data_IF_583787514665
#
_entry.id   IF_583787514665
#
_cell.length_a   1.000
_cell.length_b   1.000
_cell.length_c   1.000
_cell.angle_alpha   90.00
_cell.angle_beta   90.00
_cell.angle_gamma   90.00
#
_symmetry.space_group_name_H-M   'P 1'
#
loop_
_entity.id
_entity.type
_entity.pdbx_description
1 polymer ?
#
# COMPACT_ATOMS: atom_id res chain seq x y z
N UNK A 1 47.86 -91.76 -28.94
CA UNK A 1 47.20 -91.58 -28.23
C UNK A 1 46.55 -90.34 -27.63
N UNK A 2 45.31 -89.44 -27.83
CA UNK A 2 45.78 -88.20 -27.14
C UNK A 2 43.85 -88.18 -26.96
N UNK A 3 44.03 -87.04 -25.45
CA UNK A 3 42.61 -87.22 -24.77
C UNK A 3 42.03 -85.86 -25.77
N UNK A 4 40.46 -86.37 -25.97
CA UNK A 4 39.75 -85.55 -26.32
C UNK A 4 39.16 -84.54 -25.17
N UNK A 5 39.43 -83.07 -25.64
CA UNK A 5 39.11 -82.05 -24.68
C UNK A 5 37.46 -81.73 -24.93
N UNK A 6 36.31 -82.10 -24.28
CA UNK A 6 35.03 -81.63 -24.11
C UNK A 6 34.99 -80.66 -23.75
N UNK A 7 34.69 -79.08 -24.67
CA UNK A 7 34.64 -77.84 -24.20
C UNK A 7 32.96 -77.51 -24.00
N UNK A 8 32.49 -77.49 -22.80
CA UNK A 8 31.00 -77.34 -22.44
C UNK A 8 30.42 -75.81 -23.09
N UNK A 9 29.02 -75.77 -23.64
CA UNK A 9 28.95 -74.83 -24.62
C UNK A 9 28.05 -73.93 -23.39
N UNK A 10 28.37 -72.00 -23.43
CA UNK A 10 28.59 -71.38 -23.23
C UNK A 10 26.57 -71.01 -22.12
N UNK A 11 26.14 -70.80 -20.99
CA UNK A 11 25.39 -70.56 -20.27
C UNK A 11 24.57 -69.47 -21.11
N UNK A 12 23.52 -69.31 -21.64
CA UNK A 12 22.59 -68.24 -22.46
C UNK A 12 22.16 -67.58 -21.13
N UNK A 13 22.42 -66.45 -20.49
CA UNK A 13 21.68 -66.05 -19.56
C UNK A 13 20.43 -65.37 -19.94
N UNK A 14 19.52 -65.91 -19.00
CA UNK A 14 17.75 -65.65 -19.57
C UNK A 14 17.47 -64.25 -19.13
N UNK A 15 16.87 -63.28 -20.06
CA UNK A 15 16.58 -62.16 -19.62
C UNK A 15 14.94 -62.24 -18.79
N UNK A 16 15.91 -61.31 -17.51
CA UNK A 16 14.55 -61.58 -15.93
C UNK A 16 13.46 -61.13 -16.49
N UNK A 17 12.60 -61.84 -16.36
CA UNK A 17 11.03 -60.97 -17.10
C UNK A 17 10.59 -60.46 -15.65
N UNK A 18 10.72 -59.19 -15.65
CA UNK A 18 10.14 -58.11 -14.29
C UNK A 18 8.60 -59.01 -14.83
N UNK A 19 7.95 -59.11 -13.42
CA UNK A 19 6.78 -60.03 -12.92
C UNK A 19 5.68 -58.13 -13.35
N UNK A 20 4.46 -58.85 -13.62
CA UNK A 20 3.29 -57.83 -14.24
C UNK A 20 3.00 -57.10 -12.69
N UNK A 21 3.04 -57.83 -11.53
CA UNK A 21 2.77 -57.20 -10.06
C UNK A 21 3.62 -56.04 -10.43
N UNK A 22 5.19 -56.16 -10.13
CA UNK A 22 6.01 -55.22 -10.19
C UNK A 22 5.94 -54.04 -10.82
N UNK A 23 5.49 -54.04 -11.98
CA UNK A 23 5.10 -53.10 -13.08
C UNK A 23 4.03 -51.67 -12.58
N UNK A 24 2.83 -52.70 -12.01
CA UNK A 24 2.00 -52.40 -11.24
C UNK A 24 2.27 -51.48 -10.46
N UNK A 25 2.76 -51.76 -9.55
CA UNK A 25 3.11 -50.96 -8.53
C UNK A 25 4.25 -49.93 -8.83
N UNK A 26 5.36 -49.92 -9.08
CA UNK A 26 5.84 -49.09 -10.15
C UNK A 26 5.18 -47.63 -10.41
N UNK A 27 4.22 -48.22 -11.03
CA UNK A 27 2.71 -47.43 -11.78
C UNK A 27 2.55 -46.51 -10.66
N UNK A 28 2.04 -47.34 -9.49
CA UNK A 28 1.00 -46.78 -8.64
C UNK A 28 1.69 -46.02 -7.89
N UNK A 29 3.60 -46.10 -7.66
CA UNK A 29 4.23 -45.29 -6.62
C UNK A 29 4.17 -43.88 -8.10
N UNK A 30 4.69 -43.83 -9.24
CA UNK A 30 4.72 -42.56 -9.61
C UNK A 30 3.46 -41.79 -9.67
N UNK A 31 2.72 -42.76 -9.87
CA UNK A 31 1.43 -41.63 -10.03
C UNK A 31 0.95 -41.09 -8.62
N UNK A 32 1.48 -41.51 -6.98
CA UNK A 32 1.58 -41.31 -6.05
C UNK A 32 2.50 -39.72 -5.80
N UNK A 33 3.57 -40.34 -6.29
CA UNK A 33 4.47 -38.93 -6.73
C UNK A 33 4.17 -37.79 -7.31
N UNK A 34 3.96 -38.09 -8.63
CA UNK A 34 3.21 -37.20 -9.15
C UNK A 34 2.15 -36.39 -8.58
N UNK A 35 0.85 -37.33 -8.11
CA UNK A 35 -0.33 -36.53 -7.36
C UNK A 35 0.44 -36.09 -5.96
N UNK A 36 1.48 -36.09 -5.65
CA UNK A 36 2.24 -35.24 -4.18
C UNK A 36 2.80 -33.98 -4.97
N UNK A 37 3.89 -34.20 -6.01
CA UNK A 37 3.96 -33.20 -6.79
C UNK A 37 3.17 -31.74 -7.39
N UNK A 38 1.57 -32.73 -7.95
CA UNK A 38 0.65 -31.44 -8.80
C UNK A 38 0.20 -31.14 -6.76
N UNK A 39 -0.11 -31.12 -5.62
CA UNK A 39 -0.11 -31.07 -4.51
C UNK A 39 0.84 -29.68 -4.55
N UNK A 40 1.71 -30.05 -4.35
CA UNK A 40 2.98 -29.22 -3.93
C UNK A 40 2.80 -27.97 -4.84
N UNK A 41 2.66 -28.06 -5.96
CA UNK A 41 2.58 -27.13 -7.18
C UNK A 41 1.56 -26.19 -6.66
N UNK A 42 0.40 -26.59 -6.58
CA UNK A 42 -0.60 -25.58 -6.29
C UNK A 42 -0.73 -25.07 -5.03
N UNK A 43 -0.28 -25.61 -4.02
CA UNK A 43 0.12 -24.81 -2.23
C UNK A 43 1.29 -24.10 -3.09
N UNK A 44 2.12 -24.21 -3.62
CA UNK A 44 3.11 -22.75 -3.99
C UNK A 44 2.27 -22.01 -4.38
N UNK A 45 1.59 -22.25 -5.81
CA UNK A 45 1.15 -21.59 -6.84
C UNK A 45 -0.16 -20.46 -5.93
N UNK A 46 -0.30 -21.10 -4.97
CA UNK A 46 -1.76 -20.43 -4.03
C UNK A 46 -0.88 -19.70 -3.03
N UNK A 47 0.18 -19.67 -2.65
CA UNK A 47 1.58 -19.08 -1.46
C UNK A 47 2.00 -17.82 -2.27
N UNK A 48 2.06 -18.07 -3.40
CA UNK A 48 2.81 -16.79 -4.30
C UNK A 48 1.82 -16.05 -4.74
N UNK A 49 0.71 -16.48 -5.04
CA UNK A 49 -0.59 -15.58 -6.16
C UNK A 49 -1.29 -15.08 -4.53
N UNK A 50 -1.23 -15.05 -3.75
CA UNK A 50 -1.84 -15.01 -2.10
C UNK A 50 -1.70 -13.28 -1.90
N UNK A 51 -0.21 -12.70 -1.79
CA UNK A 51 0.19 -11.13 -1.73
C UNK A 51 -0.21 -10.87 -2.61
N UNK A 52 -0.54 -11.04 -3.82
CA UNK A 52 -0.51 -10.36 -4.98
C UNK A 52 -2.34 -10.01 -5.13
N UNK A 53 -3.13 -11.38 -4.88
CA UNK A 53 -4.47 -11.09 -4.49
C UNK A 53 -4.69 -9.73 -3.07
N UNK A 54 -3.73 -10.23 -2.41
CA UNK A 54 -4.08 -8.87 -0.87
C UNK A 54 -3.95 -8.01 -1.37
N UNK A 55 -2.66 -7.70 -2.27
CA UNK A 55 -1.78 -6.15 -3.24
C UNK A 55 -3.66 -5.46 -4.12
N UNK A 56 -3.94 -6.73 -4.85
CA UNK A 56 -4.95 -5.96 -5.45
C UNK A 56 -6.28 -5.79 -5.00
N UNK A 57 -6.79 -6.25 -4.13
CA UNK A 57 -8.02 -6.36 -2.83
C UNK A 57 -7.76 -5.07 -2.17
N UNK A 58 -6.37 -4.57 -1.68
CA UNK A 58 -6.56 -3.30 -0.80
C UNK A 58 -6.15 -2.33 -1.52
N UNK A 59 -5.75 -2.49 -3.16
CA UNK A 59 -5.90 -1.38 -4.39
C UNK A 59 -7.06 -0.87 -4.80
N UNK A 60 -8.14 -1.75 -4.40
CA UNK A 60 -9.30 -1.74 -4.16
C UNK A 60 -10.50 -1.46 -3.07
N UNK A 61 -9.59 -2.26 -2.17
CA UNK A 61 -11.14 -1.80 -1.20
C UNK A 61 -10.80 -0.15 -0.53
N UNK A 62 -11.26 0.22 0.29
CA UNK A 62 -11.66 1.66 0.85
C UNK A 62 -11.47 1.62 2.10
N UNK A 63 -10.28 1.34 2.92
CA UNK A 63 -10.61 1.21 4.31
C UNK A 63 -10.97 1.83 5.00
N UNK A 64 -11.69 1.55 6.20
CA UNK A 64 -12.40 3.38 7.42
C UNK A 64 -12.18 2.78 8.38
N UNK A 65 -10.87 3.41 9.86
CA UNK A 65 -10.81 2.83 10.97
C UNK A 65 -10.74 4.37 11.27
N UNK A 66 -11.30 4.48 12.70
CA UNK A 66 -11.25 5.75 13.29
C UNK A 66 -12.15 7.05 12.78
N UNK A 67 -13.28 6.41 12.76
CA UNK A 67 -14.23 7.33 11.50
C UNK A 67 -15.20 9.05 13.01
N UNK A 68 -14.84 8.20 13.65
CA UNK A 68 -15.27 9.06 14.98
C UNK A 68 -14.31 10.05 15.13
N UNK A 69 -12.73 10.14 15.57
CA UNK A 69 -12.14 10.97 15.24
C UNK A 69 -11.84 11.75 14.01
N UNK A 70 -12.18 10.75 12.81
CA UNK A 70 -12.19 11.74 11.89
C UNK A 70 -13.15 13.23 11.30
N UNK A 71 -14.42 12.63 12.04
CA UNK A 71 -15.73 13.19 12.49
C UNK A 71 -15.72 14.40 12.85
N UNK A 72 -14.97 14.03 14.38
CA UNK A 72 -14.65 15.44 15.30
C UNK A 72 -13.91 16.31 14.96
N UNK A 73 -12.95 15.94 14.16
CA UNK A 73 -11.49 16.93 13.63
C UNK A 73 -11.88 17.49 12.17
N UNK A 74 -13.07 16.67 11.31
CA UNK A 74 -13.33 17.89 10.30
C UNK A 74 -14.01 18.77 10.95
N UNK A 75 -15.71 18.38 12.12
CA UNK A 75 -15.84 19.85 12.81
C UNK A 75 -14.72 20.56 13.40
N UNK A 76 -14.32 20.30 14.18
CA UNK A 76 -13.44 21.12 15.00
C UNK A 76 -12.38 21.97 14.11
N UNK A 77 -12.25 21.82 12.82
CA UNK A 77 -11.06 22.36 11.63
C UNK A 77 -11.90 22.82 10.80
N UNK A 78 -13.50 22.49 10.74
CA UNK A 78 -14.20 23.02 9.68
C UNK A 78 -14.15 22.51 8.15
N UNK A 79 -13.26 20.87 8.24
CA UNK A 79 -12.81 20.17 7.15
C UNK A 79 -14.51 19.35 6.30
N UNK A 80 -14.18 19.00 5.39
CA UNK A 80 -15.18 17.66 4.85
C UNK A 80 -14.20 16.45 5.36
N UNK A 81 -14.65 15.13 6.32
CA UNK A 81 -14.13 14.27 6.72
C UNK A 81 -13.77 13.62 5.79
N UNK A 82 -14.70 13.31 4.27
CA UNK A 82 -14.09 12.56 3.30
C UNK A 82 -13.03 12.89 2.88
N UNK A 83 -12.29 14.55 2.61
CA UNK A 83 -11.35 14.71 2.74
C UNK A 83 -10.01 14.48 3.81
N UNK A 84 -10.04 14.04 4.74
CA UNK A 84 -9.27 13.52 5.47
C UNK A 84 -8.68 12.11 5.38
N UNK A 85 -10.42 11.59 4.94
CA UNK A 85 -10.04 10.08 4.87
C UNK A 85 -9.07 9.67 3.49
N UNK A 86 -9.41 10.82 2.18
CA UNK A 86 -8.91 10.82 1.09
C UNK A 86 -7.67 10.76 1.56
N UNK A 87 -6.58 12.03 2.49
CA UNK A 87 -5.13 11.95 2.87
C UNK A 87 -4.97 10.80 3.72
N UNK A 88 -5.93 10.45 4.37
CA UNK A 88 -5.46 9.18 5.06
C UNK A 88 -5.27 7.78 4.04
N UNK A 89 -5.88 7.94 3.47
CA UNK A 89 -5.56 6.55 2.01
C UNK A 89 -4.26 6.85 1.11
N UNK A 90 -4.42 8.33 0.89
CA UNK A 90 -3.25 8.48 0.13
C UNK A 90 -1.72 8.31 0.69
N UNK A 91 -1.76 8.59 1.93
CA UNK A 91 -0.79 8.46 2.69
C UNK A 91 -0.20 7.17 3.17
N UNK A 92 -1.00 6.26 4.06
CA UNK A 92 -1.11 5.19 4.65
C UNK A 92 -1.77 3.74 3.81
N UNK A 93 -3.14 4.23 3.43
CA UNK A 93 -4.53 3.11 3.47
C UNK A 93 -4.77 2.54 4.17
N UNK A 94 -4.82 3.29 5.83
CA UNK A 94 -5.24 3.18 7.28
C UNK A 94 -4.56 2.72 7.56
N UNK A 95 -2.87 1.84 7.00
CA UNK A 95 -2.08 1.13 7.63
C UNK A 95 -0.72 2.10 8.57
N UNK A 96 -0.94 2.55 9.66
CA UNK A 96 0.22 3.50 10.23
C UNK A 96 1.32 3.22 10.08
N UNK A 97 2.52 3.73 9.90
CA UNK A 97 3.87 3.32 9.26
C UNK A 97 4.55 5.01 9.59
N UNK A 98 5.69 4.49 9.69
CA UNK A 98 6.71 5.47 9.55
C UNK A 98 7.65 5.71 8.20
N UNK A 99 8.00 6.61 7.28
CA UNK A 99 8.35 6.52 6.04
C UNK A 99 10.06 6.31 6.08
N UNK A 100 10.74 6.43 5.06
CA UNK A 100 12.12 6.54 5.43
C UNK A 100 12.58 7.84 5.65
N UNK A 101 11.23 8.90 4.83
CA UNK A 101 11.50 10.37 5.20
C UNK A 101 11.46 10.81 6.64
N UNK A 102 11.09 9.74 7.26
CA UNK A 102 10.86 10.15 9.33
C UNK A 102 9.44 11.15 9.13
N UNK A 103 8.41 10.53 8.26
CA UNK A 103 7.08 10.81 8.35
C UNK A 103 6.33 10.01 9.11
N UNK A 104 5.34 10.26 10.09
CA UNK A 104 4.69 9.41 10.52
C UNK A 104 3.50 8.94 10.97
N UNK A 105 2.62 7.67 11.19
CA UNK A 105 1.45 7.87 11.51
C UNK A 105 0.59 7.94 10.58
N UNK A 106 -0.93 7.61 10.61
CA UNK A 106 -1.60 7.56 9.16
C UNK A 106 -1.26 8.80 8.13
N UNK A 107 -1.49 10.01 8.70
CA UNK A 107 -1.48 11.25 7.77
C UNK A 107 -0.13 11.69 7.62
N UNK A 108 0.87 10.95 7.71
CA UNK A 108 2.52 10.65 7.73
C UNK A 108 2.82 12.10 7.85
N UNK A 109 2.87 12.81 9.02
CA UNK A 109 3.03 13.86 9.81
C UNK A 109 4.56 13.86 9.67
N UNK A 110 5.47 14.84 9.38
CA UNK A 110 6.59 15.16 9.84
C UNK A 110 6.83 16.06 11.22
N UNK A 111 7.89 15.28 12.08
CA UNK A 111 8.12 15.65 12.89
C UNK A 111 8.31 17.28 13.04
N UNK A 112 9.10 17.78 12.13
CA UNK A 112 9.23 19.42 12.17
C UNK A 112 7.86 20.26 11.85
N UNK A 113 6.90 20.09 11.11
CA UNK A 113 5.61 19.94 10.55
C UNK A 113 4.99 20.08 12.14
N UNK A 114 4.96 19.23 12.70
CA UNK A 114 4.11 18.78 14.24
C UNK A 114 4.63 19.51 14.87
N UNK A 115 6.07 19.86 15.51
CA UNK A 115 6.41 21.19 15.95
C UNK A 115 6.19 22.43 15.92
N UNK A 116 5.93 22.87 14.80
CA UNK A 116 5.54 23.93 14.39
C UNK A 116 4.05 24.49 14.44
N UNK A 117 3.43 23.32 14.44
CA UNK A 117 1.83 23.23 14.77
C UNK A 117 1.65 23.23 16.34
N UNK A 118 2.46 22.41 17.17
CA UNK A 118 2.49 22.32 18.43
C UNK A 118 2.96 24.02 18.85
N UNK A 119 3.69 24.35 18.30
CA UNK A 119 3.64 26.03 18.85
C UNK A 119 2.61 26.99 18.59
N UNK A 120 2.25 26.55 17.43
CA UNK A 120 1.06 27.69 16.86
C UNK A 120 -0.16 27.40 17.69
N UNK A 121 -0.12 26.40 18.02
CA UNK A 121 -1.39 25.69 19.00
C UNK A 121 -1.20 26.46 20.42
N UNK A 122 0.12 26.83 21.09
CA UNK A 122 0.38 26.91 22.35
C UNK A 122 0.35 25.28 23.30
N UNK A 123 0.50 24.43 22.61
CA UNK A 123 0.32 23.14 23.17
C UNK A 123 1.65 23.07 23.28
N UNK A 124 1.64 22.54 25.24
CA UNK A 124 2.96 22.38 25.82
C UNK A 124 3.68 21.26 26.41
N UNK A 125 2.70 20.13 25.64
CA UNK A 125 2.97 18.78 26.64
C UNK A 125 3.37 17.80 25.20
N UNK A 126 3.51 18.22 23.88
CA UNK A 126 3.40 17.79 22.58
C UNK A 126 5.13 16.83 22.61
N UNK A 127 4.90 15.53 22.06
CA UNK A 127 5.86 14.90 22.10
C UNK A 127 5.82 14.81 20.41
N UNK A 128 6.90 14.35 19.77
CA UNK A 128 6.85 13.73 18.42
C UNK A 128 6.63 12.04 18.52
N UNK A 129 6.69 11.70 19.46
CA UNK A 129 6.19 10.42 19.59
C UNK A 129 4.28 10.00 19.85
N UNK A 130 4.12 11.04 20.13
CA UNK A 130 2.58 11.00 20.43
C UNK A 130 2.16 11.00 18.94
N UNK A 131 2.86 11.33 17.40
CA UNK A 131 1.82 10.92 16.02
C UNK A 131 2.12 9.67 15.84
N UNK A 132 2.58 8.76 16.55
CA UNK A 132 2.41 6.98 16.58
C UNK A 132 1.10 6.72 17.09
N UNK A 133 0.48 7.51 17.55
CA UNK A 133 -1.33 7.47 17.98
C UNK A 133 -2.23 7.96 17.31
N UNK A 134 -2.87 6.99 16.57
CA UNK A 134 -3.86 7.69 15.67
C UNK A 134 -4.79 8.93 15.72
N UNK A 135 -5.69 8.60 17.13
CA UNK A 135 -6.39 9.93 17.34
C UNK A 135 -5.03 11.40 17.41
N UNK A 136 -3.78 11.67 17.66
CA UNK A 136 -3.30 13.01 17.49
C UNK A 136 -2.69 13.27 16.14
N UNK A 137 -1.96 11.85 15.74
CA UNK A 137 -1.77 11.90 14.50
C UNK A 137 -2.79 12.47 13.19
N UNK A 138 -4.37 12.43 13.39
CA UNK A 138 -5.21 12.51 13.09
C UNK A 138 -5.60 14.02 12.75
N UNK A 139 -5.90 14.64 14.19
CA UNK A 139 -5.54 15.87 14.60
C UNK A 139 -4.50 16.72 14.38
N UNK A 140 -3.24 16.29 14.03
CA UNK A 140 -2.24 17.33 13.60
C UNK A 140 -2.54 17.17 12.14
N UNK A 141 -2.58 16.15 11.60
CA UNK A 141 -2.09 16.18 10.15
C UNK A 141 -3.58 16.87 9.28
N UNK A 142 -4.68 17.08 10.37
CA UNK A 142 -5.89 17.86 9.74
C UNK A 142 -5.77 19.41 10.28
N UNK A 143 -4.94 19.60 11.47
CA UNK A 143 -4.42 20.99 11.41
C UNK A 143 -3.98 21.58 10.56
N UNK A 144 -2.57 20.96 9.96
CA UNK A 144 -1.87 21.01 8.77
C UNK A 144 -2.12 20.80 7.68
N UNK A 145 -3.11 20.38 7.13
CA UNK A 145 -4.78 20.41 5.81
C UNK A 145 -5.04 21.57 6.25
N UNK A 146 -5.61 21.93 6.99
CA UNK A 146 -6.51 23.70 7.62
C UNK A 146 -5.38 24.51 7.26
N UNK A 147 -4.57 24.36 8.06
CA UNK A 147 -3.04 25.54 7.81
C UNK A 147 -2.99 26.05 6.35
N UNK A 148 -3.17 24.82 5.77
CA UNK A 148 -2.39 24.95 3.83
C UNK A 148 -3.65 25.46 3.59
N UNK A 149 -4.95 24.84 3.19
CA UNK A 149 -6.11 25.28 2.93
C UNK A 149 -6.47 27.24 3.40
N UNK A 150 -6.21 27.62 4.06
CA UNK A 150 -6.20 28.86 4.74
C UNK A 150 -5.22 29.47 3.95
N UNK A 151 -3.74 28.90 3.84
CA UNK A 151 -2.27 29.54 3.17
C UNK A 151 -3.01 29.72 1.51
N UNK A 152 -3.42 28.98 0.88
CA UNK A 152 -3.55 28.88 -0.63
C UNK A 152 -5.65 29.13 -0.71
N UNK A 153 -5.94 30.01 0.44
CA UNK A 153 -7.52 30.69 -0.13
C UNK A 153 -8.11 29.55 -0.26
N UNK A 154 -8.37 28.40 0.09
CA UNK A 154 -9.43 27.28 0.20
C UNK A 154 -9.10 26.23 -1.00
N UNK A 155 -7.88 26.83 -1.79
CA UNK A 155 -7.67 26.13 -3.09
C UNK A 155 -7.18 24.65 -2.46
N UNK A 156 -8.57 23.84 -2.49
CA UNK A 156 -7.72 22.59 -1.84
C UNK A 156 -6.40 21.93 -3.05
N UNK A 157 -6.36 21.79 -4.61
CA UNK A 157 -5.57 21.59 -5.12
C UNK A 157 -3.84 21.64 -4.52
N UNK A 158 -4.45 23.08 -4.43
CA UNK A 158 -2.64 23.69 -3.88
C UNK A 158 -2.22 23.30 -2.40
N UNK A 159 -3.53 23.80 -1.43
CA UNK A 159 -3.67 23.11 0.00
C UNK A 159 -2.69 21.58 -0.27
N UNK A 160 -3.33 20.51 -1.00
CA UNK A 160 -2.56 19.22 -1.03
C UNK A 160 -1.29 18.52 -1.98
N UNK A 161 -0.78 19.98 -3.11
CA UNK A 161 -0.01 19.85 -3.55
C UNK A 161 1.26 20.34 -2.45
N UNK A 162 0.82 20.89 -1.83
CA UNK A 162 2.07 21.56 -0.75
C UNK A 162 1.95 20.87 0.62
N UNK A 163 1.19 20.20 0.78
CA UNK A 163 0.93 18.74 2.01
C UNK A 163 2.01 17.69 1.54
N UNK A 164 2.08 17.44 0.15
CA UNK A 164 3.06 16.10 -0.26
C UNK A 164 4.23 16.98 -0.90
N UNK A 165 3.94 18.28 -1.24
CA UNK A 165 5.35 18.93 -1.99
C UNK A 165 6.30 19.94 -1.41
N UNK A 166 5.26 20.53 -0.35
CA UNK A 166 5.94 21.37 0.37
C UNK A 166 5.63 23.11 -0.15
N UNK A 167 5.32 23.76 0.59
CA UNK A 167 4.86 24.69 0.63
C UNK A 167 5.70 26.04 -0.51
N UNK A 168 6.97 25.93 -0.31
CA UNK A 168 8.06 26.57 -0.61
C UNK A 168 8.31 25.94 -2.50
N UNK A 169 7.55 24.62 -2.60
CA UNK A 169 7.71 24.41 -4.20
C UNK A 169 6.22 24.65 -5.00
N UNK A 170 5.28 25.00 -4.29
CA UNK A 170 3.88 25.34 -4.72
C UNK A 170 4.11 26.54 -4.99
N UNK A 171 4.55 27.81 -3.76
CA UNK A 171 4.50 29.01 -4.33
C UNK A 171 5.58 29.30 -5.59
N UNK A 172 6.36 28.49 -5.34
CA UNK A 172 7.35 29.07 -6.77
C UNK A 172 6.78 28.32 -8.04
N UNK A 173 5.57 27.36 -8.14
CA UNK A 173 4.98 26.92 -8.95
C UNK A 173 3.83 28.02 -9.45
N UNK A 174 3.54 28.50 -8.48
CA UNK A 174 1.88 29.32 -8.76
C UNK A 174 3.16 30.36 -9.18
N UNK A 175 3.99 31.00 -8.91
CA UNK A 175 4.40 32.33 -9.50
C UNK A 175 4.89 31.88 -10.90
N UNK A 176 5.43 30.35 -11.40
CA UNK A 176 6.23 30.12 -12.75
C UNK A 176 4.58 30.19 -13.86
N UNK A 177 3.69 29.90 -13.29
CA UNK A 177 2.43 29.41 -13.95
C UNK A 177 1.64 30.83 -14.24
N UNK A 178 1.58 31.90 -13.32
CA UNK A 178 1.33 33.78 -13.28
C UNK A 178 2.19 34.20 -14.61
N UNK A 179 3.71 34.07 -13.95
CA UNK A 179 4.60 34.57 -15.20
C UNK A 179 3.99 34.02 -16.86
N UNK A 180 3.40 32.84 -17.27
CA UNK A 180 2.88 32.25 -18.21
C UNK A 180 1.23 33.11 -18.47
N UNK A 181 0.98 33.55 -17.43
CA UNK A 181 -0.66 33.96 -17.43
C UNK A 181 -1.63 33.21 -17.22
N UNK A 182 -1.14 32.08 -16.44
CA UNK A 182 -2.83 31.51 -16.02
C UNK A 182 -1.96 30.82 -14.83
N UNK A 183 -3.37 30.20 -14.07
CA UNK A 183 -3.02 29.83 -12.62
C UNK A 183 -2.66 28.46 -13.03
N UNK A 184 -2.57 28.24 -11.79
CA UNK A 184 -1.74 26.50 -11.31
C UNK A 184 -2.76 25.11 -11.66
N UNK A 185 -2.70 24.72 -11.87
CA UNK A 185 -3.77 23.35 -12.53
C UNK A 185 -2.76 22.34 -11.53
N UNK A 186 -3.34 20.90 -11.94
CA UNK A 186 -2.59 19.96 -11.62
C UNK A 186 -1.60 19.42 -12.78
N UNK A 187 -1.93 19.70 -13.79
CA UNK A 187 -1.24 19.27 -14.95
C UNK A 187 0.34 19.97 -14.48
N UNK A 188 0.28 21.34 -14.39
CA UNK A 188 1.62 22.20 -14.21
C UNK A 188 2.06 21.22 -13.43
N UNK A 189 1.93 20.79 -12.19
CA UNK A 189 2.79 20.20 -11.02
C UNK A 189 3.51 19.87 -11.56
N UNK A 190 5.46 19.62 -11.42
CA UNK A 190 6.25 19.66 -11.93
C UNK A 190 6.64 18.33 -11.49
N UNK A 191 6.74 18.17 -10.22
CA UNK A 191 6.78 17.00 -9.59
C UNK A 191 5.46 15.58 -9.49
N UNK A 192 6.26 14.72 -10.34
CA UNK A 192 5.24 13.80 -10.72
C UNK A 192 4.20 12.88 -9.40
N UNK A 193 5.27 12.27 -8.63
CA UNK A 193 5.02 12.26 -7.16
C UNK A 193 3.67 13.41 -6.72
N UNK A 194 3.78 14.54 -6.50
CA UNK A 194 2.84 15.60 -6.18
C UNK A 194 2.30 15.46 -6.69
N UNK A 195 1.88 15.16 -8.21
CA UNK A 195 0.64 15.03 -9.16
C UNK A 195 -0.17 14.16 -9.06
N UNK A 196 0.76 12.92 -8.84
CA UNK A 196 -0.22 11.39 -8.68
C UNK A 196 -0.76 12.28 -7.13
N UNK A 197 0.14 12.01 -6.20
CA UNK A 197 -0.77 12.61 -5.09
C UNK A 197 -2.18 13.23 -4.88
N UNK A 198 -1.80 14.59 -5.18
CA UNK A 198 -3.02 15.31 -5.64
C UNK A 198 -4.39 14.44 -6.37
N UNK A 199 -4.11 14.21 -7.54
CA UNK A 199 -5.34 12.87 -7.97
C UNK A 199 -5.93 12.03 -6.87
N UNK A 200 -4.88 11.15 -6.35
CA UNK A 200 -5.34 9.76 -5.88
C UNK A 200 -5.97 10.87 -4.52
N UNK A 201 -5.68 11.46 -3.64
CA UNK A 201 -6.49 12.36 -2.51
C UNK A 201 -7.72 12.63 -3.23
N UNK A 202 -8.07 13.51 -4.25
CA UNK A 202 -9.44 13.96 -4.62
C UNK A 202 -10.15 12.82 -5.46
N UNK A 203 -9.44 11.72 -5.99
CA UNK A 203 -10.02 10.63 -6.45
C UNK A 203 -10.55 9.36 -5.10
N UNK A 204 -10.19 9.41 -4.20
CA UNK A 204 -10.87 8.93 -2.53
C UNK A 204 -11.34 9.59 -1.77
N UNK A 205 -11.00 11.21 -2.01
CA UNK A 205 -12.61 11.82 -1.67
C UNK A 205 -13.96 11.56 -1.56
N UNK A 206 -13.99 11.40 -3.11
CA UNK A 206 -14.84 11.25 -3.69
C UNK A 206 -15.73 10.01 -3.53
N UNK A 207 -15.15 8.90 -3.50
CA UNK A 207 -15.22 7.42 -3.23
C UNK A 207 -16.20 6.90 -1.29
N UNK A 208 -14.67 7.98 -0.93
CA UNK A 208 -15.22 8.21 0.52
C UNK A 208 -16.55 8.22 1.00
N UNK A 209 -16.81 9.69 0.36
CA UNK A 209 -18.12 10.80 0.63
C UNK A 209 -19.28 9.59 -0.21
N UNK A 210 -19.04 9.38 -1.36
CA UNK A 210 -19.68 8.76 -1.25
C UNK A 210 -20.09 7.17 -0.70
N UNK A 211 -19.35 5.99 -0.64
CA UNK A 211 -19.67 4.79 -0.06
C UNK A 211 -19.60 5.06 2.09
N UNK A 212 -19.11 5.96 2.47
CA UNK A 212 -19.36 6.11 3.84
C UNK A 212 -20.16 7.34 4.33
N UNK A 213 -21.12 7.71 3.51
CA UNK A 213 -21.69 8.79 3.62
C UNK A 213 -22.00 9.24 5.39
N UNK A 214 -22.95 8.01 5.38
CA UNK A 214 -23.52 7.47 6.86
C UNK A 214 -22.30 7.89 8.42
N UNK A 215 -21.29 6.78 7.71
CA UNK A 215 -19.96 6.78 8.86
C UNK A 215 -19.12 8.35 9.05
N UNK A 216 -19.53 8.84 8.03
CA UNK A 216 -18.82 10.16 7.75
C UNK A 216 -19.47 11.46 8.32
N UNK A 217 -20.83 11.59 7.58
CA UNK A 217 -21.59 12.64 8.19
C UNK A 217 -22.90 12.03 8.75
N UNK A 218 -22.87 11.04 9.56
CA UNK A 218 -23.91 11.29 10.78
C UNK A 218 -23.88 11.30 11.81
#
# INVERSE_FOLDING_TARGET
MSPSTLTSPPRRSTPRRTSPARKRAAVRRRNRLLAGAVVVAIVVAVLVSLPLVQKTVNEFSLPLTNADVIRQQAAQKHLDPALIAGVIYAETKFDPRSSAAGALGLMQVMPQTAAFLAHRSGATTFTTADLSTPAVNIAYGSYYLRYLLNEYHGNTTLALAAYNGGESNVDRWIAGARAQGHSLTVADIPFPETRAYVTRVLSAERRYRQKYAAELYG
#
